data_IF_774733685127
#
_entry.id   IF_774733685127
#
_cell.length_a   1.000
_cell.length_b   1.000
_cell.length_c   1.000
_cell.angle_alpha   90.00
_cell.angle_beta   90.00
_cell.angle_gamma   90.00
#
_symmetry.space_group_name_H-M   'P 1'
#
loop_
_entity.id
_entity.type
_entity.pdbx_description
1 polymer ?
#
# COMPACT_ATOMS: atom_id res chain seq x y z
N UNK A 1 0.27 2.27 -8.50
CA UNK A 1 0.58 2.89 -10.02
C UNK A 1 1.14 3.71 -10.14
N UNK A 2 1.98 4.41 -9.60
CA UNK A 2 3.03 5.41 -10.11
C UNK A 2 4.40 4.39 -10.49
N UNK A 3 4.70 3.82 -9.73
CA UNK A 3 6.22 2.96 -10.02
C UNK A 3 5.41 2.25 -10.78
N UNK A 4 4.51 1.07 -11.42
CA UNK A 4 4.27 0.97 -12.40
C UNK A 4 4.64 1.71 -13.52
N UNK A 5 3.87 2.23 -13.83
CA UNK A 5 3.35 3.78 -14.31
C UNK A 5 5.25 4.51 -14.88
N UNK A 6 5.72 4.67 -14.33
CA UNK A 6 7.27 5.20 -14.12
C UNK A 6 8.28 4.01 -14.80
N UNK A 7 8.23 2.89 -13.92
CA UNK A 7 9.30 1.99 -14.23
C UNK A 7 10.66 1.84 -13.21
N UNK A 8 10.30 2.65 -12.14
CA UNK A 8 11.12 2.76 -11.40
C UNK A 8 11.09 3.38 -9.54
N UNK A 9 12.19 2.76 -8.92
CA UNK A 9 12.16 2.75 -7.45
C UNK A 9 13.41 3.03 -7.03
N UNK A 10 13.13 3.55 -5.77
CA UNK A 10 14.70 3.58 -5.47
C UNK A 10 14.83 2.84 -4.69
N UNK A 11 16.54 2.61 -4.43
CA UNK A 11 16.87 1.10 -3.87
C UNK A 11 16.77 1.05 -2.50
N UNK A 12 15.90 2.18 -1.65
CA UNK A 12 14.97 2.08 -0.30
C UNK A 12 14.15 2.95 -0.53
N UNK A 13 13.34 3.17 0.15
CA UNK A 13 11.68 3.91 0.53
C UNK A 13 12.42 4.99 2.02
N UNK A 14 13.25 3.72 2.70
CA UNK A 14 13.74 4.87 4.28
C UNK A 14 15.02 4.53 4.50
N UNK A 15 15.35 5.59 5.27
CA UNK A 15 16.60 6.09 5.56
C UNK A 15 17.34 5.39 6.30
N UNK A 16 18.47 5.33 6.47
CA UNK A 16 19.88 4.44 6.52
C UNK A 16 20.31 5.09 7.90
N UNK A 17 19.70 6.13 8.70
CA UNK A 17 20.18 7.13 9.46
C UNK A 17 19.64 5.58 10.98
N UNK A 18 18.74 4.88 11.06
CA UNK A 18 18.62 4.28 11.99
C UNK A 18 19.02 2.58 12.11
N UNK A 19 19.88 2.47 11.16
CA UNK A 19 20.75 1.20 10.79
C UNK A 19 21.22 0.66 12.33
N UNK A 20 21.37 1.62 13.09
CA UNK A 20 22.24 1.20 14.37
C UNK A 20 21.34 0.21 15.53
N UNK A 21 20.20 0.10 15.20
CA UNK A 21 19.13 -0.92 15.71
C UNK A 21 18.17 -1.83 14.94
N UNK A 22 17.56 -2.70 15.64
CA UNK A 22 16.70 -3.92 14.76
C UNK A 22 15.51 -3.53 14.31
N UNK A 23 15.66 -2.21 13.86
CA UNK A 23 14.16 -1.53 13.31
C UNK A 23 14.14 -2.34 12.22
N UNK A 24 13.10 -2.53 11.46
CA UNK A 24 12.65 -2.91 10.78
C UNK A 24 11.74 -2.70 9.91
N UNK A 25 11.40 -1.75 8.73
CA UNK A 25 10.56 -1.31 8.38
C UNK A 25 9.29 -2.18 7.87
N UNK A 26 8.25 -1.57 8.25
CA UNK A 26 7.25 -1.64 8.00
C UNK A 26 6.04 -1.04 7.07
N UNK A 27 4.85 -1.44 5.86
CA UNK A 27 3.93 -1.05 6.12
C UNK A 27 2.78 -0.60 6.24
N UNK A 28 2.50 0.16 7.15
CA UNK A 28 1.03 0.18 8.03
C UNK A 28 0.00 0.41 6.47
N UNK A 29 -0.17 -1.02 6.24
CA UNK A 29 -1.36 -0.76 5.15
C UNK A 29 -2.47 -1.95 5.84
N UNK A 30 -3.68 -1.35 5.16
CA UNK A 30 -4.68 -2.81 5.28
C UNK A 30 -5.62 -2.89 3.80
N UNK A 31 -6.13 -4.09 3.87
CA UNK A 31 -6.94 -4.53 2.60
C UNK A 31 -8.13 -3.53 2.70
N UNK A 32 -9.23 -2.79 1.55
CA UNK A 32 -10.16 -1.99 1.88
C UNK A 32 -11.40 -3.10 1.74
N UNK A 33 -11.24 -4.23 1.60
CA UNK A 33 -12.42 -5.06 1.96
C UNK A 33 -12.32 -5.71 3.28
N UNK A 34 -11.27 -5.80 4.32
CA UNK A 34 -10.89 -6.15 5.31
C UNK A 34 -11.43 -4.58 6.33
N UNK A 35 -10.89 -3.56 5.95
CA UNK A 35 -11.56 -2.71 6.73
C UNK A 35 -12.89 -2.18 6.58
N UNK A 36 -13.35 -2.44 5.80
CA UNK A 36 -14.83 -1.85 5.38
C UNK A 36 -15.97 -3.52 6.01
N UNK A 37 -15.46 -4.56 6.23
CA UNK A 37 -16.17 -5.99 6.92
C UNK A 37 -15.72 -5.31 8.76
N UNK A 38 -14.66 -5.04 8.49
CA UNK A 38 -14.40 -4.38 10.21
C UNK A 38 -15.65 -3.27 10.90
N UNK A 39 -15.22 -2.28 10.04
CA UNK A 39 -16.42 -0.89 10.30
C UNK A 39 -17.20 -1.65 10.37
N UNK A 40 -18.43 -2.39 8.84
CA UNK A 40 -19.66 -3.25 9.09
C UNK A 40 -19.91 -4.03 10.70
N UNK A 41 -19.43 -4.41 11.00
CA UNK A 41 -19.22 -5.40 12.06
C UNK A 41 -19.21 -4.78 13.56
N UNK A 42 -18.20 -4.03 13.81
CA UNK A 42 -18.26 -3.48 14.63
C UNK A 42 -19.07 -2.01 14.59
N UNK A 43 -19.63 -1.59 13.99
CA UNK A 43 -20.26 -0.19 14.21
C UNK A 43 -21.89 -0.95 14.35
N UNK A 44 -22.09 -2.31 13.52
CA UNK A 44 -23.55 -2.53 14.22
C UNK A 44 -23.97 -3.30 15.54
N UNK A 45 -22.22 -3.25 16.84
CA UNK A 45 -22.44 -4.21 17.89
C UNK A 45 -22.84 -2.92 19.38
N UNK A 46 -23.22 -1.54 18.85
CA UNK A 46 -23.38 -0.36 19.44
C UNK A 46 -24.61 0.54 19.12
N UNK A 47 -25.61 0.18 20.15
CA UNK A 47 -26.95 1.12 20.30
C UNK A 47 -26.54 2.61 20.93
N UNK A 48 -25.59 2.74 21.95
CA UNK A 48 -25.87 3.74 22.65
C UNK A 48 -24.06 3.69 22.95
N UNK A 49 -23.50 5.39 22.90
CA UNK A 49 -22.06 5.42 23.13
C UNK A 49 -21.23 5.84 22.12
N UNK A 50 -19.69 6.07 22.64
CA UNK A 50 -19.01 6.47 21.78
C UNK A 50 -17.37 5.55 21.95
N UNK A 51 -17.31 4.67 20.42
CA UNK A 51 -16.18 4.33 20.72
C UNK A 51 -14.99 4.89 19.06
N UNK A 52 -14.21 4.23 19.66
CA UNK A 52 -12.66 5.11 18.84
C UNK A 52 -11.80 3.92 18.93
N UNK A 53 -11.23 3.19 17.63
CA UNK A 53 -10.73 2.35 16.93
C UNK A 53 -9.18 2.59 16.19
N UNK A 54 -8.02 2.79 16.63
CA UNK A 54 -7.03 2.96 15.48
C UNK A 54 -7.19 1.54 14.33
N UNK A 55 -7.80 2.00 13.56
CA UNK A 55 -7.44 0.73 12.03
C UNK A 55 -6.66 1.14 11.71
N UNK A 56 -5.32 -0.04 11.89
CA UNK A 56 -3.88 0.05 11.34
C UNK A 56 -3.46 -1.31 11.01
N UNK A 57 -2.74 -1.67 10.65
CA UNK A 57 -1.61 -2.97 11.04
C UNK A 57 -0.30 -3.04 11.95
N UNK A 58 -0.21 -3.52 13.17
CA UNK A 58 0.82 -3.24 14.08
C UNK A 58 1.60 -3.86 14.05
N UNK A 59 1.52 -5.33 12.81
CA UNK A 59 2.41 -6.38 12.46
C UNK A 59 3.81 -6.08 12.44
N UNK A 60 4.81 -6.54 13.58
CA UNK A 60 6.39 -6.52 13.23
C UNK A 60 6.65 -7.71 12.38
N UNK A 61 6.36 -7.78 11.19
CA UNK A 61 6.19 -9.14 10.03
C UNK A 61 7.38 -8.16 8.79
N UNK A 62 8.01 -6.96 9.05
CA UNK A 62 9.19 -6.47 8.02
C UNK A 62 8.41 -6.79 6.56
N UNK A 63 7.50 -6.21 6.61
CA UNK A 63 7.11 -5.97 4.79
C UNK A 63 6.88 -4.56 4.84
N UNK A 64 7.77 -4.04 4.18
CA UNK A 64 7.95 -2.94 4.19
C UNK A 64 7.62 -2.18 2.61
N UNK A 65 7.47 -1.53 2.03
CA UNK A 65 7.84 -0.43 0.73
C UNK A 65 8.53 -1.31 -0.42
N UNK A 66 9.75 -1.45 0.02
CA UNK A 66 11.02 -2.48 -0.28
C UNK A 66 10.46 -3.86 -0.85
N UNK A 67 10.08 -4.61 0.40
CA UNK A 67 9.72 -5.74 0.23
C UNK A 67 8.41 -5.95 -0.44
N UNK A 68 7.67 -4.76 -1.02
CA UNK A 68 6.39 -4.55 -1.86
C UNK A 68 6.95 -4.55 -3.31
N UNK A 69 8.13 -3.71 -3.27
CA UNK A 69 8.73 -3.45 -4.64
C UNK A 69 9.35 -4.82 -5.13
N UNK A 70 9.97 -5.40 -4.30
CA UNK A 70 10.55 -6.93 -4.74
C UNK A 70 9.84 -7.99 -4.89
N UNK A 71 8.37 -8.41 -4.42
CA UNK A 71 7.53 -8.80 -4.87
C UNK A 71 6.70 -8.13 -6.37
N UNK A 72 6.67 -7.00 -6.76
CA UNK A 72 6.60 -6.61 -7.90
C UNK A 72 7.18 -6.84 -9.04
N UNK A 73 8.74 -6.61 -8.91
CA UNK A 73 9.64 -7.21 -9.69
C UNK A 73 9.92 -8.72 -9.91
N UNK A 74 9.71 -9.66 -8.69
CA UNK A 74 9.37 -10.80 -9.20
C UNK A 74 8.58 -11.77 -9.52
N UNK A 75 7.28 -10.73 -9.38
CA UNK A 75 5.91 -10.80 -10.68
C UNK A 75 6.61 -10.74 -11.85
N UNK A 76 7.46 -10.49 -12.47
CA UNK A 76 8.07 -9.43 -13.90
C UNK A 76 7.79 -7.93 -14.24
N UNK A 77 7.40 -7.34 -13.32
CA UNK A 77 7.22 -5.68 -13.76
C UNK A 77 8.38 -4.95 -13.84
N UNK A 78 8.21 -4.21 -15.15
CA UNK A 78 9.70 -3.70 -15.33
C UNK A 78 9.94 -2.50 -14.45
N UNK A 79 10.03 -2.51 -13.11
CA UNK A 79 10.77 -1.33 -12.07
C UNK A 79 12.24 -2.25 -11.71
N UNK A 80 13.25 -0.66 -12.29
CA UNK A 80 14.37 -0.45 -11.99
C UNK A 80 14.86 -0.32 -10.95
N UNK A 81 15.40 -0.33 -9.34
CA UNK A 81 15.99 -0.02 -8.77
C UNK A 81 17.06 1.65 -8.93
N UNK A 82 16.89 2.82 -8.69
CA UNK A 82 18.10 3.78 -8.31
C UNK A 82 18.65 3.66 -7.52
N UNK A 83 19.69 3.71 -7.17
CA UNK A 83 20.55 3.86 -5.90
C UNK A 83 20.23 4.94 -5.02
N UNK A 84 20.44 5.96 -5.69
CA UNK A 84 20.62 7.44 -4.81
C UNK A 84 18.77 7.86 -4.82
N UNK A 85 18.52 7.86 -3.47
CA UNK A 85 17.16 8.31 -3.72
C UNK A 85 17.04 9.88 -3.90
N UNK A 86 17.86 10.64 -3.80
CA UNK A 86 17.80 12.37 -4.81
C UNK A 86 17.44 12.19 -6.11
N UNK A 87 18.39 10.80 -6.59
CA UNK A 87 18.16 10.64 -8.39
C UNK A 87 16.77 9.83 -8.21
N UNK A 88 16.54 9.22 -7.73
CA UNK A 88 15.30 8.69 -7.95
C UNK A 88 14.54 9.60 -8.14
N UNK A 89 14.01 10.68 -6.82
CA UNK A 89 13.07 11.72 -6.73
C UNK A 89 13.06 12.33 -7.57
N UNK A 90 13.81 13.01 -8.61
CA UNK A 90 14.26 13.81 -9.34
C UNK A 90 13.42 13.08 -10.44
N UNK A 91 14.05 11.88 -10.98
CA UNK A 91 13.50 11.55 -12.01
C UNK A 91 12.19 11.00 -12.23
N UNK A 92 11.48 10.46 -10.79
CA UNK A 92 9.83 9.96 -10.56
C UNK A 92 9.70 10.96 -10.69
N UNK A 93 9.37 12.37 -9.81
CA UNK A 93 8.65 13.56 -10.04
C UNK A 93 8.52 13.94 -11.43
N UNK A 94 9.39 13.97 -12.22
CA UNK A 94 9.40 14.26 -13.89
C UNK A 94 8.99 13.65 -14.38
N UNK A 95 8.76 12.22 -14.59
CA UNK A 95 8.04 11.20 -15.05
C UNK A 95 6.76 11.26 -14.39
N UNK A 96 6.40 11.27 -13.67
CA UNK A 96 4.61 11.59 -12.52
C UNK A 96 4.11 13.09 -13.53
N UNK A 97 4.91 13.98 -13.42
CA UNK A 97 4.62 15.01 -14.20
C UNK A 97 4.42 15.12 -15.52
N UNK A 98 4.95 14.47 -16.54
CA UNK A 98 4.73 13.86 -17.56
C UNK A 98 3.87 13.06 -18.06
N UNK A 99 2.83 12.47 -17.25
CA UNK A 99 2.15 11.16 -17.29
C UNK A 99 1.04 11.97 -18.11
N UNK A 100 0.48 10.92 -19.09
CA UNK A 100 -1.19 11.51 -19.39
C UNK A 100 -2.20 12.11 -18.02
N UNK A 101 -2.96 12.80 -18.13
CA UNK A 101 -3.99 13.47 -17.56
C UNK A 101 -4.45 12.69 -16.85
N UNK A 102 -4.94 11.19 -17.50
CA UNK A 102 -6.19 10.12 -17.48
C UNK A 102 -5.23 9.29 -16.47
N UNK A 103 -4.07 9.15 -16.45
CA UNK A 103 -3.18 8.25 -15.71
C UNK A 103 -2.27 9.23 -14.20
N UNK A 104 -2.44 10.47 -14.47
CA UNK A 104 -1.79 11.30 -13.31
C UNK A 104 -2.68 11.40 -12.52
N UNK A 105 -4.22 11.86 -12.50
CA UNK A 105 -5.04 11.49 -11.27
C UNK A 105 -5.17 10.49 -10.51
N UNK A 106 -4.36 9.23 -11.19
CA UNK A 106 -4.23 8.01 -10.36
C UNK A 106 -3.14 7.99 -10.00
N UNK A 107 -1.82 8.91 -9.95
CA UNK A 107 -0.42 8.60 -9.36
C UNK A 107 -0.83 9.36 -8.03
N UNK A 108 0.81 9.17 -7.60
CA UNK A 108 1.07 10.14 -6.21
C UNK A 108 1.11 11.34 -7.16
N UNK A 109 0.82 12.01 -7.86
CA UNK A 109 1.15 13.62 -8.40
C UNK A 109 0.96 14.27 -7.43
N UNK A 110 -0.24 14.35 -6.70
CA UNK A 110 -0.91 15.04 -5.62
C UNK A 110 -0.33 15.16 -4.43
N UNK A 111 0.58 13.74 -4.15
CA UNK A 111 1.25 13.45 -2.70
C UNK A 111 2.49 13.66 -2.95
N UNK A 112 3.45 14.55 -3.85
CA UNK A 112 4.41 14.31 -4.10
C UNK A 112 5.53 14.89 -2.92
N UNK A 113 4.93 15.82 -2.40
CA UNK A 113 5.56 16.37 -1.06
C UNK A 113 6.21 15.39 -0.14
N UNK A 114 5.13 14.55 0.13
CA UNK A 114 5.34 13.13 1.31
C UNK A 114 6.86 12.22 0.93
N UNK A 115 7.23 12.17 -0.14
CA UNK A 115 8.25 11.36 -0.99
C UNK A 115 9.48 12.19 -0.87
N UNK A 116 10.00 13.15 -0.76
CA UNK A 116 10.78 14.25 -1.19
C UNK A 116 11.95 14.25 -0.14
N UNK A 117 11.75 13.17 0.99
CA UNK A 117 12.87 12.69 1.65
C UNK A 117 12.30 11.07 1.77
N UNK A 118 13.23 10.36 1.74
CA UNK A 118 13.24 8.94 3.12
C UNK A 118 12.41 8.88 4.06
N UNK A 119 11.46 7.93 3.81
CA UNK A 119 10.89 7.80 5.04
C UNK A 119 11.68 7.61 6.50
N UNK A 120 11.19 7.60 7.78
CA UNK A 120 11.68 7.00 9.28
C UNK A 120 11.51 5.60 9.19
N UNK A 121 11.97 4.47 9.13
CA UNK A 121 11.60 3.19 9.40
C UNK A 121 10.63 3.06 10.79
N UNK A 122 9.55 2.28 11.05
CA UNK A 122 8.87 1.87 11.60
C UNK A 122 8.85 0.46 11.63
N UNK A 123 9.16 -0.09 13.17
CA UNK A 123 8.87 -1.79 13.53
C UNK A 123 7.36 -1.35 13.67
N UNK A 124 6.14 -2.12 12.88
CA UNK A 124 4.99 -2.55 13.22
C UNK A 124 4.04 -0.85 12.93
N UNK A 125 2.73 -0.24 13.47
CA UNK A 125 2.47 0.89 14.01
C UNK A 125 3.14 2.01 15.04
N UNK A 126 2.61 3.13 14.17
CA UNK A 126 3.22 4.78 15.50
C UNK A 126 2.10 4.53 16.06
N UNK A 127 0.63 3.92 15.96
CA UNK A 127 -0.57 3.74 17.21
C UNK A 127 -0.49 2.57 18.09
N UNK A 128 -1.29 2.08 18.77
CA UNK A 128 -1.58 1.21 19.17
C UNK A 128 -2.97 0.77 18.79
N UNK A 129 -3.57 -0.77 18.43
CA UNK A 129 -4.05 -1.46 17.57
C UNK A 129 -4.89 -2.51 18.88
N UNK A 130 -4.44 -2.31 20.04
CA UNK A 130 -5.13 -3.35 20.96
C UNK A 130 -6.72 -3.49 21.12
N UNK A 131 -7.45 -2.17 21.11
CA UNK A 131 -8.83 -2.38 21.19
C UNK A 131 -9.27 -2.43 19.96
N UNK A 132 -8.92 -2.52 19.03
CA UNK A 132 -9.33 -3.11 17.59
C UNK A 132 -9.34 -4.12 17.00
N UNK A 133 -8.04 -4.98 17.72
CA UNK A 133 -7.50 -6.42 17.38
C UNK A 133 -8.52 -6.87 18.94
N UNK A 134 -8.86 -6.43 19.71
CA UNK A 134 -9.78 -7.17 20.53
C UNK A 134 -10.90 -7.20 20.12
N UNK A 135 -11.88 -6.29 19.74
CA UNK A 135 -13.40 -6.02 19.39
C UNK A 135 -13.39 -6.62 18.50
N UNK A 136 -12.51 -6.68 17.34
CA UNK A 136 -12.41 -7.73 15.68
C UNK A 136 -12.80 -9.37 16.58
N UNK A 137 -11.66 -9.45 17.49
CA UNK A 137 -11.90 -11.11 17.83
C UNK A 137 -13.31 -11.22 18.46
N UNK A 138 -13.87 -10.29 19.43
CA UNK A 138 -15.19 -10.85 19.97
C UNK A 138 -16.04 -10.72 19.04
N UNK A 139 -15.68 -9.77 17.69
CA UNK A 139 -17.23 -9.45 16.78
C UNK A 139 -17.46 -11.12 16.12
N UNK A 140 -16.61 -12.39 16.07
CA UNK A 140 -17.43 -13.24 15.43
C UNK A 140 -17.53 -13.63 14.28
N UNK A 141 -17.24 -12.72 13.46
CA UNK A 141 -17.51 -12.51 11.72
C UNK A 141 -16.57 -13.33 11.20
N UNK A 142 -15.91 -14.10 11.08
CA UNK A 142 -14.95 -14.94 10.78
C UNK A 142 -13.59 -14.16 10.41
N UNK A 143 -13.35 -12.73 10.48
CA UNK A 143 -12.17 -12.01 10.37
C UNK A 143 -11.24 -11.85 12.05
N UNK A 144 -11.23 -12.62 12.64
CA UNK A 144 -10.71 -12.92 13.75
C UNK A 144 -9.21 -12.13 14.15
N UNK A 145 -8.70 -11.96 12.96
CA UNK A 145 -7.44 -11.34 12.89
C UNK A 145 -7.13 -10.09 11.76
N UNK A 146 -6.32 -8.96 12.09
CA UNK A 146 -5.66 -8.19 10.85
C UNK A 146 -4.61 -8.79 10.65
N UNK A 147 -5.04 -8.94 9.23
CA UNK A 147 -4.32 -9.36 8.37
C UNK A 147 -2.80 -8.69 8.34
N UNK A 148 -2.24 -9.71 7.25
CA UNK A 148 -0.39 -9.33 6.89
C UNK A 148 -0.81 -8.93 5.40
N UNK A 149 -0.10 -8.00 5.12
CA UNK A 149 0.22 -7.90 3.45
C UNK A 149 0.72 -9.11 3.45
N UNK A 150 0.36 -9.33 1.94
CA UNK A 150 1.09 -10.65 1.22
C UNK A 150 1.37 -10.23 -0.46
N UNK A 151 2.22 -10.79 -1.24
CA UNK A 151 2.67 -10.82 -2.46
C UNK A 151 1.04 -11.19 -3.39
N UNK A 152 0.25 -12.09 -2.87
CA UNK A 152 -0.81 -12.16 -3.77
C UNK A 152 -1.46 -11.15 -3.27
N UNK A 153 -1.58 -9.68 -2.68
CA UNK A 153 -2.61 -9.17 -2.07
C UNK A 153 -2.09 -7.78 -3.17
N UNK A 154 -0.60 -8.27 -3.02
CA UNK A 154 -0.11 -6.83 -3.75
C UNK A 154 -0.29 -7.29 -5.72
N UNK A 155 -0.64 -8.39 -5.83
CA UNK A 155 -0.85 -8.71 -6.90
C UNK A 155 -2.12 -8.27 -7.64
N UNK A 156 -3.24 -8.19 -6.82
CA UNK A 156 -4.37 -7.88 -7.07
C UNK A 156 -4.51 -6.05 -7.51
N UNK A 157 -3.48 -5.47 -6.89
CA UNK A 157 -3.57 -4.06 -7.18
C UNK A 157 -2.95 -4.05 -8.85
N UNK A 158 -2.44 -4.75 -9.86
CA UNK A 158 -1.49 -4.68 -11.19
C UNK A 158 -2.78 -5.22 -11.74
N UNK A 159 -3.60 -6.23 -11.49
CA UNK A 159 -4.86 -6.94 -11.91
C UNK A 159 -5.88 -5.90 -12.43
N UNK A 160 -5.97 -5.23 -11.01
CA UNK A 160 -7.59 -4.43 -11.01
C UNK A 160 -8.25 -4.78 -10.17
N UNK A 161 -8.94 -3.89 -9.72
CA UNK A 161 -10.49 -4.75 -8.97
C UNK A 161 -11.27 -5.98 -9.84
N UNK A 162 -11.26 -6.99 -9.47
CA UNK A 162 -11.92 -8.34 -9.46
C UNK A 162 -14.09 -8.43 -10.42
N UNK A 163 -14.21 -7.13 -10.80
CA UNK A 163 -15.27 -6.49 -10.27
C UNK A 163 -16.07 -7.15 -11.71
N UNK A 164 -16.72 -7.98 -12.35
CA UNK A 164 -17.34 -8.47 -13.63
C UNK A 164 -18.64 -7.82 -13.41
N UNK A 165 -18.73 -6.31 -13.85
CA UNK A 165 -19.68 -5.77 -14.41
C UNK A 165 -20.38 -6.87 -15.77
N UNK A 166 -21.95 -7.10 -15.71
CA UNK A 166 -22.44 -8.10 -17.03
C UNK A 166 -22.24 -7.32 -18.14
N UNK A 167 -21.33 -7.70 -18.85
CA UNK A 167 -21.11 -7.12 -20.59
C UNK A 167 -19.56 -6.12 -20.31
N UNK A 168 -18.98 -6.14 -18.94
CA UNK A 168 -17.36 -5.18 -19.26
C UNK A 168 -16.47 -6.10 -19.31
N UNK A 169 -15.74 -6.01 -20.85
CA UNK A 169 -14.59 -6.32 -21.19
C UNK A 169 -13.46 -6.55 -19.64
N UNK A 170 -12.68 -7.25 -19.29
CA UNK A 170 -11.71 -7.37 -18.49
C UNK A 170 -10.81 -6.14 -18.79
N UNK A 171 -10.78 -5.56 -18.04
CA UNK A 171 -9.25 -4.04 -18.53
C UNK A 171 -8.55 -4.32 -16.96
N UNK A 172 -7.74 -4.89 -17.11
CA UNK A 172 -6.42 -4.68 -16.97
C UNK A 172 -5.85 -3.34 -16.28
N UNK A 173 -4.85 -2.91 -15.39
CA UNK A 173 -4.13 -1.38 -15.63
C UNK A 173 -2.95 -2.07 -16.68
N UNK A 174 -2.47 -3.37 -17.00
CA UNK A 174 -1.76 -3.38 -17.98
C UNK A 174 -2.36 -3.31 -19.17
N UNK A 175 -3.63 -3.47 -19.67
CA UNK A 175 -4.20 -3.28 -20.48
C UNK A 175 -4.37 -1.91 -21.07
N UNK A 176 -4.80 -0.84 -20.23
CA UNK A 176 -5.15 0.48 -20.18
C UNK A 176 -3.44 1.20 -21.02
N UNK A 177 -2.48 0.25 -20.00
CA UNK A 177 -0.87 1.09 -20.67
C UNK A 177 -0.36 0.89 -21.93
N UNK A 178 -0.97 -0.37 -22.84
CA UNK A 178 -0.94 -0.64 -23.82
C UNK A 178 -1.70 -0.38 -25.24
N UNK A 179 -2.87 0.20 -24.05
CA UNK A 179 -3.87 1.37 -24.87
C UNK A 179 -3.64 2.45 -25.32
N UNK A 180 -3.12 2.96 -24.76
CA UNK A 180 -1.94 4.61 -24.57
C UNK A 180 -0.97 4.54 -24.89
N UNK A 181 -0.08 3.64 -25.31
CA UNK A 181 1.38 3.71 -26.07
C UNK A 181 1.06 3.48 -27.42
#
# INVERSE_FOLDING_TARGET
>A
MSLLATGIAPRSFYSAENAESRITAHFDGLPADFVAAAVAALGSQFEEGFHSYNVVNPHEDAVSLDVIVDWLIEAGEPIRRIDHYGDWFMRFDTAVRGLPESLRKYSVYTLMDGYRQPQTALSGSAVPADKFATALRESGNGTSSIPHITPGLVAKYDSGPEETWPGGTRVTYRSLWQSLS
#
